data_IF_645982212827
#
_entry.id   IF_645982212827
#
_cell.length_a   1.000
_cell.length_b   1.000
_cell.length_c   1.000
_cell.angle_alpha   90.00
_cell.angle_beta   90.00
_cell.angle_gamma   90.00
#
_symmetry.space_group_name_H-M   'P 1'
#
loop_
_entity.id
_entity.type
_entity.pdbx_description
1 polymer ?
#
# COMPACT_ATOMS: atom_id res chain seq x y z
N UNK A 1 -43.56 -40.15 38.92
CA UNK A 1 -42.31 -40.23 39.70
C UNK A 1 -41.12 -39.77 38.77
N UNK A 2 -40.26 -38.48 38.85
CA UNK A 2 -39.00 -38.68 38.27
C UNK A 2 -38.42 -37.36 37.74
N UNK A 3 -39.42 -36.20 37.64
CA UNK A 3 -39.06 -34.58 37.62
C UNK A 3 -38.85 -34.06 38.51
N UNK A 4 -38.37 -34.44 39.89
CA UNK A 4 -37.86 -33.70 40.48
C UNK A 4 -36.27 -33.97 41.04
N UNK A 5 -35.50 -35.25 40.55
CA UNK A 5 -34.16 -35.15 40.55
C UNK A 5 -33.47 -34.83 39.85
N UNK A 6 -34.36 -34.52 38.16
CA UNK A 6 -33.32 -33.71 37.26
C UNK A 6 -32.91 -32.19 37.38
N UNK A 7 -34.11 -31.33 38.40
CA UNK A 7 -33.95 -30.07 38.45
C UNK A 7 -32.84 -29.86 39.87
N UNK A 8 -32.20 -30.51 40.70
CA UNK A 8 -31.30 -30.59 41.33
C UNK A 8 -30.42 -30.46 40.86
N UNK A 9 -29.91 -31.31 40.03
CA UNK A 9 -28.63 -31.95 39.41
C UNK A 9 -28.16 -30.52 38.41
N UNK A 10 -28.98 -29.64 38.46
CA UNK A 10 -29.12 -28.22 37.03
C UNK A 10 -28.81 -27.04 37.76
N UNK A 11 -29.30 -26.98 39.70
CA UNK A 11 -28.59 -26.21 40.32
C UNK A 11 -27.41 -26.75 40.90
N UNK A 12 -26.97 -28.19 41.25
CA UNK A 12 -26.05 -28.24 41.49
C UNK A 12 -24.59 -27.99 40.79
N UNK A 13 -25.29 -28.00 39.26
CA UNK A 13 -23.81 -27.48 38.04
C UNK A 13 -23.72 -26.39 38.10
N UNK A 14 -24.72 -25.38 38.41
CA UNK A 14 -24.55 -23.98 38.45
C UNK A 14 -23.63 -23.49 39.58
N UNK A 15 -23.47 -24.14 40.80
CA UNK A 15 -22.67 -23.67 41.68
C UNK A 15 -21.07 -24.24 41.58
N UNK A 16 -20.42 -24.85 40.54
CA UNK A 16 -19.41 -25.08 40.40
C UNK A 16 -18.99 -24.06 38.83
N UNK A 17 -19.70 -23.41 38.52
CA UNK A 17 -19.49 -22.66 37.51
C UNK A 17 -19.31 -20.98 38.27
N UNK A 18 -19.48 -21.00 39.55
CA UNK A 18 -19.62 -19.52 40.26
C UNK A 18 -18.09 -19.59 41.05
N UNK A 19 -16.95 -20.51 41.28
CA UNK A 19 -15.16 -19.68 41.21
C UNK A 19 -15.00 -18.97 40.22
N UNK A 20 -15.41 -17.73 40.97
CA UNK A 20 -15.06 -16.74 40.51
C UNK A 20 -13.29 -16.62 40.60
N UNK A 21 -12.35 -17.28 39.95
CA UNK A 21 -11.11 -16.94 39.84
C UNK A 21 -10.84 -15.62 39.89
N UNK A 22 -10.60 -15.06 41.06
CA UNK A 22 -9.78 -13.92 41.32
C UNK A 22 -8.57 -13.54 40.28
N UNK A 23 -9.16 -12.95 39.10
CA UNK A 23 -7.79 -12.72 38.14
C UNK A 23 -6.49 -11.92 38.67
N UNK A 24 -5.20 -12.42 38.68
CA UNK A 24 -4.09 -12.35 39.25
C UNK A 24 -4.49 -10.58 39.37
N UNK A 25 -3.23 -9.90 40.24
CA UNK A 25 -3.88 -8.56 40.08
C UNK A 25 -3.78 -7.75 39.12
N UNK A 26 -4.38 -7.07 38.25
CA UNK A 26 -3.60 -6.09 36.94
C UNK A 26 -2.46 -6.13 37.44
N UNK A 27 -1.26 -6.20 36.42
CA UNK A 27 0.10 -5.57 36.43
C UNK A 27 -0.08 -4.63 36.02
N UNK A 28 -0.09 -3.36 36.66
CA UNK A 28 -0.07 -2.15 36.98
C UNK A 28 1.31 -1.52 36.24
N UNK A 29 1.36 -1.73 35.10
CA UNK A 29 2.65 -1.25 34.23
C UNK A 29 3.34 0.30 35.15
N UNK A 30 4.20 0.45 35.50
CA UNK A 30 4.48 1.84 35.93
C UNK A 30 5.52 2.57 35.37
N UNK A 31 6.35 2.39 33.98
CA UNK A 31 7.42 2.72 33.04
C UNK A 31 6.75 3.77 32.19
N UNK A 32 7.37 5.04 32.26
CA UNK A 32 7.00 5.87 31.37
C UNK A 32 7.76 5.23 29.74
N UNK A 33 7.06 5.09 28.95
CA UNK A 33 8.32 5.28 27.68
C UNK A 33 9.02 6.23 27.65
N UNK A 34 10.53 5.93 27.52
CA UNK A 34 11.94 6.87 27.30
C UNK A 34 12.31 7.08 26.48
N UNK A 35 13.14 8.06 25.72
CA UNK A 35 13.52 7.88 24.46
C UNK A 35 15.37 7.50 25.06
N UNK A 36 15.39 6.18 24.19
CA UNK A 36 16.64 6.00 24.21
C UNK A 36 18.30 6.38 22.92
N UNK A 37 17.24 6.53 21.90
CA UNK A 37 18.17 6.40 20.78
C UNK A 37 17.09 7.46 19.41
N UNK A 38 18.43 8.62 19.05
CA UNK A 38 17.64 9.17 17.82
C UNK A 38 19.25 9.43 16.84
N UNK A 39 18.38 8.60 15.65
CA UNK A 39 19.33 8.45 14.45
C UNK A 39 18.36 9.12 13.26
N UNK A 40 19.45 10.18 12.50
CA UNK A 40 19.36 10.64 11.26
C UNK A 40 19.51 9.56 9.94
N UNK A 41 18.43 8.85 9.58
CA UNK A 41 19.05 7.91 8.23
C UNK A 41 18.96 8.41 7.46
N UNK A 42 18.91 9.16 6.24
CA UNK A 42 18.98 10.07 5.70
C UNK A 42 18.49 11.37 5.83
N UNK A 43 18.34 12.23 4.67
CA UNK A 43 17.96 13.78 4.70
C UNK A 43 16.65 13.86 4.83
N UNK A 44 15.56 12.95 4.92
CA UNK A 44 14.33 13.40 4.73
C UNK A 44 13.62 12.33 6.46
N UNK A 45 14.64 11.51 7.13
CA UNK A 45 14.49 10.34 7.78
C UNK A 45 15.21 10.60 9.61
N UNK A 46 14.50 10.33 10.28
CA UNK A 46 14.48 10.56 11.59
C UNK A 46 14.06 9.44 12.53
N UNK A 47 14.80 8.28 12.74
CA UNK A 47 14.50 7.35 13.77
C UNK A 47 14.68 7.61 15.14
N UNK A 48 13.57 7.84 15.73
CA UNK A 48 13.36 7.12 17.26
C UNK A 48 13.61 5.80 17.68
N UNK A 49 14.06 5.83 19.42
CA UNK A 49 13.82 4.19 19.97
C UNK A 49 13.46 4.77 21.17
N UNK A 50 12.58 3.77 22.10
CA UNK A 50 12.35 4.09 22.69
C UNK A 50 12.48 3.18 23.56
N UNK A 51 12.27 3.12 25.32
CA UNK A 51 12.47 1.81 26.00
C UNK A 51 11.49 0.60 26.10
N UNK A 52 10.12 1.03 25.57
CA UNK A 52 9.53 -0.44 25.06
C UNK A 52 8.51 -0.01 24.04
N UNK A 53 7.41 -1.04 23.35
CA UNK A 53 6.66 -0.45 22.77
C UNK A 53 5.61 0.53 22.55
N UNK A 54 5.52 0.93 21.72
CA UNK A 54 4.34 2.03 21.27
C UNK A 54 3.33 1.81 20.97
N UNK A 55 1.86 2.80 21.33
CA UNK A 55 1.30 2.72 21.09
C UNK A 55 1.21 3.02 19.06
N UNK A 56 1.41 2.59 18.47
CA UNK A 56 1.43 2.99 16.66
C UNK A 56 -0.02 4.15 16.59
N UNK A 57 -1.09 3.31 17.36
CA UNK A 57 -2.09 4.12 16.66
C UNK A 57 -2.73 5.47 17.20
N UNK A 58 -1.90 5.98 18.66
CA UNK A 58 -1.97 7.14 19.09
C UNK A 58 -0.97 8.69 18.34
N UNK A 59 0.09 7.86 17.40
CA UNK A 59 0.67 8.82 16.70
C UNK A 59 -0.03 10.00 15.81
N UNK A 60 0.28 11.24 16.61
CA UNK A 60 0.05 12.28 16.24
C UNK A 60 1.09 13.27 15.61
N UNK A 61 1.30 14.06 14.45
CA UNK A 61 2.08 14.74 14.32
C UNK A 61 2.75 15.93 15.25
N UNK A 62 1.65 16.88 15.69
CA UNK A 62 1.11 17.64 16.70
C UNK A 62 1.83 17.02 17.93
N UNK A 63 2.31 15.90 18.25
CA UNK A 63 3.04 15.56 19.93
C UNK A 63 4.33 15.78 19.94
N UNK A 64 4.85 16.45 18.23
CA UNK A 64 6.73 16.45 18.01
C UNK A 64 7.06 17.54 17.57
N UNK A 65 7.60 18.25 17.84
CA UNK A 65 8.48 19.31 17.68
C UNK A 65 10.00 19.10 17.19
N UNK A 66 10.58 19.63 16.39
CA UNK A 66 11.95 19.37 15.60
C UNK A 66 12.05 20.72 15.60
N UNK A 67 13.16 21.53 16.47
CA UNK A 67 13.41 23.34 16.26
C UNK A 67 15.00 22.69 16.34
N UNK A 68 15.36 23.80 15.13
CA UNK A 68 16.79 24.49 14.79
C UNK A 68 17.31 25.78 16.17
N UNK A 69 18.33 26.56 15.79
CA UNK A 69 17.99 27.86 16.44
C UNK A 69 17.39 28.62 15.84
N UNK A 70 17.57 28.78 14.43
CA UNK A 70 16.78 29.61 13.68
C UNK A 70 15.03 29.74 13.17
N UNK A 71 14.81 28.03 13.03
CA UNK A 71 13.93 27.47 12.20
C UNK A 71 13.35 26.32 13.07
N UNK A 72 11.59 25.61 12.36
CA UNK A 72 11.36 24.69 13.02
C UNK A 72 10.99 23.87 12.17
N UNK A 73 11.90 22.60 12.25
CA UNK A 73 11.97 21.39 11.00
C UNK A 73 10.61 21.03 10.64
N UNK A 74 9.72 21.00 9.54
CA UNK A 74 8.62 20.73 9.57
C UNK A 74 8.76 19.09 9.42
N UNK A 75 7.30 18.45 9.99
CA UNK A 75 7.56 17.32 10.28
C UNK A 75 6.12 16.65 8.64
N UNK A 76 6.51 15.46 8.18
CA UNK A 76 5.60 15.32 6.93
C UNK A 76 4.62 13.95 7.18
N UNK A 77 5.42 13.25 7.90
CA UNK A 77 4.84 12.00 8.80
C UNK A 77 5.66 11.36 9.60
N UNK A 78 4.48 9.97 10.06
CA UNK A 78 4.98 9.63 11.22
C UNK A 78 4.66 7.86 10.64
N UNK A 79 6.01 6.81 11.16
CA UNK A 79 5.19 5.79 11.04
C UNK A 79 5.79 4.71 11.74
N UNK A 80 5.49 3.65 12.06
CA UNK A 80 6.14 2.72 13.05
C UNK A 80 7.54 2.31 12.56
N UNK A 81 8.30 2.26 12.91
CA UNK A 81 10.06 1.79 12.76
C UNK A 81 9.71 0.29 12.67
N UNK A 82 11.10 -0.37 12.51
CA UNK A 82 11.24 -1.85 11.97
C UNK A 82 11.06 -2.73 12.94
N UNK A 83 10.84 -1.97 14.77
CA UNK A 83 10.32 -2.42 15.77
C UNK A 83 9.41 -1.97 16.77
N UNK A 84 8.52 -2.37 17.19
CA UNK A 84 7.45 -1.63 17.71
C UNK A 84 7.86 -0.77 18.96
N UNK A 85 9.38 -0.65 19.34
CA UNK A 85 9.32 0.40 20.56
C UNK A 85 10.45 1.56 19.45
N UNK A 86 10.19 1.51 18.15
CA UNK A 86 10.38 2.63 17.53
C UNK A 86 9.42 3.31 15.99
N UNK A 87 9.80 4.66 16.00
CA UNK A 87 9.12 5.89 15.48
C UNK A 87 10.23 6.57 14.48
N UNK A 88 9.84 6.38 12.42
CA UNK A 88 10.42 6.90 12.57
C UNK A 88 9.56 8.08 11.77
N UNK A 89 10.11 9.19 12.09
CA UNK A 89 9.95 10.85 11.70
C UNK A 89 10.01 10.82 10.00
N UNK A 90 9.32 11.58 9.38
CA UNK A 90 9.81 12.00 7.95
C UNK A 90 9.54 13.73 7.98
N UNK A 91 10.50 14.36 7.02
CA UNK A 91 10.82 15.64 7.41
C UNK A 91 11.18 15.88 6.25
N UNK A 92 10.77 17.18 5.82
CA UNK A 92 11.44 18.00 4.45
C UNK A 92 13.00 18.18 4.72
N UNK A 93 13.89 18.25 3.82
CA UNK A 93 14.78 18.30 3.92
C UNK A 93 15.81 18.62 4.67
N UNK A 94 16.53 17.92 5.87
CA UNK A 94 17.20 18.86 6.43
C UNK A 94 18.61 19.11 6.18
N UNK A 95 19.27 19.98 7.30
CA UNK A 95 20.48 20.68 7.03
C UNK A 95 21.47 20.07 7.98
N UNK A 96 22.91 19.85 7.26
CA UNK A 96 23.62 19.05 8.60
C UNK A 96 24.17 19.83 10.10
N UNK A 97 22.80 20.22 10.87
CA UNK A 97 22.92 20.87 11.84
C UNK A 97 22.72 20.39 13.09
N UNK A 98 22.67 21.11 14.71
CA UNK A 98 22.05 20.17 15.52
C UNK A 98 20.89 20.74 15.42
N UNK A 99 19.94 19.80 15.60
CA UNK A 99 18.57 19.73 15.95
C UNK A 99 18.11 19.31 17.64
N UNK A 100 16.78 20.01 17.79
CA UNK A 100 16.56 19.77 19.23
C UNK A 100 15.13 19.07 19.11
N UNK A 101 14.58 18.22 19.10
CA UNK A 101 13.53 17.86 19.64
C UNK A 101 12.91 17.41 20.53
N UNK A 102 11.91 17.23 20.85
CA UNK A 102 10.99 17.01 21.70
C UNK A 102 9.40 16.67 21.78
N UNK A 103 8.38 15.87 22.57
CA UNK A 103 7.58 15.16 22.12
C UNK A 103 7.01 14.82 23.60
N UNK A 104 5.65 13.73 23.09
CA UNK A 104 4.84 12.91 23.91
C UNK A 104 4.72 11.69 23.08
N UNK A 105 4.74 10.15 23.57
CA UNK A 105 4.67 9.64 22.82
C UNK A 105 3.63 8.44 24.11
N UNK A 106 2.83 7.42 23.52
CA UNK A 106 2.37 6.49 24.18
C UNK A 106 2.47 5.35 23.99
N UNK A 107 2.63 4.38 25.32
CA UNK A 107 2.75 3.08 25.67
C UNK A 107 1.70 1.93 24.87
N UNK A 108 1.74 0.59 24.73
CA UNK A 108 0.46 0.05 24.71
C UNK A 108 -0.81 -0.20 25.67
N UNK A 109 -0.21 0.23 26.76
CA UNK A 109 -0.61 0.34 27.86
C UNK A 109 -1.28 1.63 28.27
N UNK A 110 -1.44 3.04 27.36
CA UNK A 110 -1.86 4.40 27.12
C UNK A 110 -1.26 4.68 28.14
N UNK A 111 -0.19 4.99 28.63
CA UNK A 111 0.84 5.37 30.00
C UNK A 111 1.54 6.70 28.09
N UNK A 112 1.25 7.99 28.33
CA UNK A 112 2.04 9.27 27.91
C UNK A 112 3.27 9.00 28.66
N UNK A 113 4.72 9.08 27.56
CA UNK A 113 5.97 9.85 28.07
C UNK A 113 6.10 10.83 27.36
N UNK A 114 6.74 11.89 28.15
CA UNK A 114 7.19 13.20 27.47
C UNK A 114 8.68 12.85 27.25
N UNK A 115 9.55 13.18 26.13
CA UNK A 115 11.02 12.89 25.90
C UNK A 115 11.29 14.73 24.96
N UNK A 116 12.71 14.43 25.37
CA UNK A 116 13.78 15.65 24.69
C UNK A 116 15.19 14.91 23.98
N UNK A 117 15.56 15.15 22.85
CA UNK A 117 16.95 14.62 22.54
C UNK A 117 17.43 16.06 21.48
N UNK A 118 18.43 15.78 20.90
CA UNK A 118 19.13 16.39 20.07
C UNK A 118 19.76 15.98 19.01
N UNK A 119 19.72 15.98 17.91
CA UNK A 119 20.83 14.96 16.22
C UNK A 119 20.83 15.46 15.54
N UNK A 120 22.19 15.83 14.91
CA UNK A 120 22.74 16.37 13.85
C UNK A 120 21.98 15.94 12.55
N UNK A 121 21.57 16.85 11.60
CA UNK A 121 20.85 16.24 9.78
C UNK A 121 21.65 15.34 9.23
N UNK A 122 21.16 14.51 8.69
CA UNK A 122 22.05 14.01 7.56
C UNK A 122 22.16 14.42 6.36
N UNK A 123 22.70 14.37 5.43
CA UNK A 123 22.85 14.60 3.68
C UNK A 123 23.16 13.12 2.82
N UNK A 124 22.65 12.40 3.88
CA UNK A 124 22.70 10.97 2.86
C UNK A 124 21.23 10.54 1.93
N UNK A 125 21.64 11.40 1.28
CA UNK A 125 20.45 10.71 0.14
C UNK A 125 20.08 9.62 0.17
N UNK A 126 18.50 9.58 0.45
CA UNK A 126 17.55 8.72 0.16
C UNK A 126 17.46 7.80 -1.12
N UNK A 127 17.68 6.53 -0.70
CA UNK A 127 18.10 5.35 -2.07
C UNK A 127 17.00 4.28 -1.98
N UNK A 128 16.21 4.23 -0.91
CA UNK A 128 14.95 3.31 -0.86
C UNK A 128 13.92 3.78 -2.13
N UNK A 129 13.74 2.99 -2.79
CA UNK A 129 12.44 3.53 -3.78
C UNK A 129 11.18 2.99 -3.05
N UNK A 130 9.57 3.49 -2.82
CA UNK A 130 8.90 2.95 -2.38
C UNK A 130 8.32 1.87 -2.93
N UNK A 131 7.68 0.72 -2.45
CA UNK A 131 6.71 -0.45 -2.44
C UNK A 131 5.08 -0.76 -2.50
N UNK A 132 4.54 -0.82 -3.14
CA UNK A 132 3.17 -1.70 -2.62
C UNK A 132 3.67 -2.66 -1.55
N UNK A 133 2.60 -2.92 0.20
CA UNK A 133 2.98 -3.95 1.03
C UNK A 133 1.26 -4.69 0.99
N UNK A 134 0.97 -3.80 0.82
CA UNK A 134 -0.82 -4.49 0.83
C UNK A 134 -1.49 -3.77 0.18
N UNK A 135 -2.80 -4.41 -0.49
CA UNK A 135 -3.23 -3.91 -1.84
C UNK A 135 -4.65 -4.80 -2.21
N UNK A 136 -5.81 -3.82 -2.71
CA UNK A 136 -7.28 -4.44 -2.98
C UNK A 136 -6.35 -5.35 -4.29
N UNK A 137 -7.22 -6.52 -4.01
CA UNK A 137 -7.07 -7.82 -5.65
C UNK A 137 -8.44 -8.28 -5.34
N UNK A 138 -8.78 -8.73 -6.15
CA UNK A 138 -10.06 -9.90 -6.48
C UNK A 138 -11.42 -9.33 -6.37
N UNK A 139 -12.15 -10.27 -5.62
CA UNK A 139 -14.01 -10.10 -5.86
C UNK A 139 -14.36 -9.27 -4.79
N UNK A 140 -15.60 -9.01 -4.97
CA UNK A 140 -16.53 -8.24 -3.59
C UNK A 140 -15.85 -6.61 -3.64
N UNK A 141 -15.41 -6.16 -4.54
CA UNK A 141 -14.66 -4.99 -4.23
C UNK A 141 -15.26 -4.06 -4.94
N UNK A 142 -15.45 -2.88 -4.34
CA UNK A 142 -15.72 -1.77 -5.14
C UNK A 142 -15.02 -0.53 -4.80
N UNK A 143 -13.72 -0.23 -4.24
CA UNK A 143 -12.46 0.91 -4.27
C UNK A 143 -11.23 -0.33 -4.12
N UNK A 144 -10.47 0.51 -4.52
CA UNK A 144 -8.95 0.28 -4.61
C UNK A 144 -8.34 0.90 -3.19
N UNK A 145 -7.37 0.03 -2.72
CA UNK A 145 -6.90 0.36 -1.31
C UNK A 145 -5.38 -0.17 -2.42
N UNK A 146 -4.01 0.81 -1.48
CA UNK A 146 -2.78 0.55 -1.13
C UNK A 146 -2.30 1.01 -0.43
N UNK A 147 -1.25 0.39 0.30
CA UNK A 147 -0.62 0.53 1.61
C UNK A 147 1.21 0.21 1.02
N UNK A 148 1.81 1.97 1.52
CA UNK A 148 2.94 1.57 0.82
C UNK A 148 4.08 1.53 2.10
N UNK A 149 5.12 1.23 1.36
CA UNK A 149 5.91 0.78 2.10
C UNK A 149 6.69 1.73 3.35
N UNK A 150 6.23 3.26 2.86
CA UNK A 150 6.92 4.07 3.65
C UNK A 150 5.75 5.42 3.22
N UNK A 151 5.94 6.90 3.65
CA UNK A 151 4.95 7.86 3.48
C UNK A 151 5.69 8.45 2.00
N UNK A 152 4.86 8.52 1.11
CA UNK A 152 4.73 8.83 -0.68
C UNK A 152 4.44 10.68 -0.52
N UNK A 153 5.00 11.05 -1.76
CA UNK A 153 4.23 12.53 -1.97
C UNK A 153 3.34 12.48 -3.00
N UNK A 154 2.71 12.70 -2.08
CA UNK A 154 0.70 12.43 -2.65
C UNK A 154 0.53 13.25 -3.75
N UNK A 155 1.38 14.46 -3.85
CA UNK A 155 1.02 15.23 -5.16
C UNK A 155 1.64 14.66 -6.38
N UNK A 156 2.37 13.67 -6.13
CA UNK A 156 2.96 12.74 -7.73
C UNK A 156 2.27 11.91 -7.72
N UNK A 157 1.12 11.71 -7.46
CA UNK A 157 -0.40 10.34 -7.57
C UNK A 157 -0.23 10.41 -9.14
N UNK A 158 0.25 9.50 -9.96
CA UNK A 158 -0.44 9.16 -11.15
C UNK A 158 -1.31 7.88 -11.43
N UNK A 159 -2.11 7.79 -11.65
CA UNK A 159 -2.65 6.10 -12.06
C UNK A 159 -3.91 5.94 -13.18
N UNK A 160 -4.31 5.36 -13.71
CA UNK A 160 -5.23 5.04 -14.80
C UNK A 160 -6.47 3.99 -14.19
N UNK A 161 -7.00 3.85 -14.76
CA UNK A 161 -8.69 2.60 -14.65
C UNK A 161 -8.98 2.06 -15.89
N UNK A 162 -8.79 0.67 -15.99
CA UNK A 162 -9.30 0.31 -17.51
C UNK A 162 -10.50 -0.99 -16.81
N UNK A 163 -11.60 -1.09 -17.65
CA UNK A 163 -11.98 0.16 -18.42
C UNK A 163 -12.51 1.90 -18.02
N UNK A 164 -11.83 2.70 -18.60
CA UNK A 164 -12.13 4.35 -17.99
C UNK A 164 -13.14 4.47 -16.80
N UNK A 165 -13.07 4.91 -15.47
CA UNK A 165 -13.46 5.16 -14.85
C UNK A 165 -13.06 6.36 -14.19
N UNK A 166 -14.45 7.70 -13.57
CA UNK A 166 -14.20 8.54 -12.71
C UNK A 166 -14.22 8.07 -11.20
N UNK A 167 -12.46 8.81 -10.74
CA UNK A 167 -12.20 7.61 -9.36
C UNK A 167 -11.73 9.27 -8.40
N UNK A 168 -11.87 9.14 -7.30
CA UNK A 168 -11.15 10.36 -6.47
C UNK A 168 -10.61 9.35 -5.50
N UNK A 169 -9.54 9.87 -4.99
CA UNK A 169 -8.47 9.56 -4.13
C UNK A 169 -8.68 10.13 -2.64
N UNK A 170 -8.83 9.10 -1.84
CA UNK A 170 -8.58 9.22 -0.40
C UNK A 170 -6.93 9.20 -0.06
N UNK A 171 -6.60 9.58 1.22
CA UNK A 171 -5.68 9.47 1.61
C UNK A 171 -5.59 9.38 3.23
N UNK A 172 -5.25 8.08 3.93
CA UNK A 172 -4.87 8.54 5.47
C UNK A 172 -3.38 8.17 5.62
N UNK A 173 -3.17 9.40 6.38
CA UNK A 173 -1.70 9.61 6.20
C UNK A 173 -1.24 9.64 5.11
N UNK A 174 -0.04 9.84 4.87
CA UNK A 174 0.93 9.87 3.74
C UNK A 174 1.42 8.42 2.76
N UNK A 175 0.76 7.47 3.66
CA UNK A 175 1.01 5.72 2.98
C UNK A 175 0.18 4.80 2.99
N UNK A 176 -1.59 5.37 2.84
CA UNK A 176 -2.38 4.81 3.22
C UNK A 176 -3.05 5.09 2.12
N UNK A 177 -3.82 4.63 0.67
CA UNK A 177 -4.21 5.80 -0.44
C UNK A 177 -5.26 4.54 -0.56
N UNK A 178 -6.75 5.22 -0.48
CA UNK A 178 -8.05 4.53 -0.98
C UNK A 178 -8.43 5.26 -2.23
N UNK A 179 -8.69 4.49 -3.50
CA UNK A 179 -9.47 5.03 -4.45
C UNK A 179 -10.68 4.38 -4.77
N UNK A 180 -11.80 5.41 -5.18
CA UNK A 180 -12.98 5.34 -4.85
C UNK A 180 -13.79 5.59 -6.04
N UNK A 181 -15.09 5.39 -6.67
CA UNK A 181 -15.85 6.45 -7.48
C UNK A 181 -16.19 7.46 -7.27
N UNK A 182 -15.98 8.58 -8.08
CA UNK A 182 -15.98 10.09 -8.02
C UNK A 182 -17.55 10.40 -7.36
N UNK A 183 -18.59 9.59 -7.96
CA UNK A 183 -19.77 9.89 -8.01
C UNK A 183 -20.70 8.22 -7.60
N UNK A 184 -21.99 8.29 -7.38
CA UNK A 184 -22.64 6.87 -7.35
C UNK A 184 -23.05 6.60 -8.86
N UNK A 185 -23.20 7.41 -10.01
CA UNK A 185 -23.03 7.22 -11.62
C UNK A 185 -21.60 6.56 -11.79
N UNK A 186 -20.32 7.38 -10.84
CA UNK A 186 -19.12 6.25 -11.44
C UNK A 186 -19.11 4.82 -11.10
N UNK A 187 -20.33 4.16 -10.23
CA UNK A 187 -20.08 2.80 -9.57
C UNK A 187 -19.33 1.94 -10.38
N UNK A 188 -18.72 0.62 -10.21
CA UNK A 188 -17.95 -0.38 -10.60
C UNK A 188 -19.04 -0.77 -10.87
N UNK A 189 -19.23 -1.73 -12.13
CA UNK A 189 -19.98 -2.60 -12.67
C UNK A 189 -20.00 -3.73 -12.21
N UNK A 190 -20.79 -5.00 -11.61
CA UNK A 190 -20.71 -6.36 -11.35
C UNK A 190 -20.37 -7.21 -11.92
N UNK A 191 -20.27 -7.09 -13.42
CA UNK A 191 -19.66 -8.20 -14.52
C UNK A 191 -18.57 -7.90 -15.13
N UNK A 192 -17.82 -6.40 -14.31
CA UNK A 192 -16.81 -6.21 -15.06
C UNK A 192 -15.14 -6.72 -13.81
N UNK A 193 -14.26 -6.54 -14.87
CA UNK A 193 -13.00 -6.50 -13.82
C UNK A 193 -12.14 -5.39 -14.53
N UNK A 194 -11.59 -4.83 -13.36
CA UNK A 194 -10.99 -3.41 -13.24
C UNK A 194 -9.71 -3.41 -12.59
N UNK A 195 -8.72 -2.64 -13.87
CA UNK A 195 -7.41 -3.01 -13.67
C UNK A 195 -6.90 -1.40 -13.05
N UNK A 196 -6.68 -1.40 -12.22
CA UNK A 196 -5.63 -0.13 -11.89
C UNK A 196 -4.55 -0.38 -12.28
N UNK A 197 -4.17 0.71 -12.48
CA UNK A 197 -2.60 1.15 -12.97
C UNK A 197 -1.40 2.24 -12.80
N UNK A 198 -0.95 2.05 -11.42
CA UNK A 198 0.07 3.06 -10.92
C UNK A 198 1.29 3.27 -11.19
N UNK A 199 1.71 4.19 -11.39
CA UNK A 199 3.13 4.89 -12.31
C UNK A 199 3.34 6.34 -11.67
N UNK A 200 4.76 5.91 -11.30
CA UNK A 200 5.27 7.52 -11.12
C UNK A 200 5.24 8.49 -9.98
N UNK A 201 4.20 7.60 -8.66
CA UNK A 201 4.46 7.77 -7.59
C UNK A 201 5.51 7.91 -6.90
N UNK A 202 6.27 9.42 -6.24
CA UNK A 202 7.50 8.94 -5.74
C UNK A 202 7.46 9.26 -4.29
N UNK A 203 8.26 9.38 -2.92
CA UNK A 203 8.68 9.52 -2.19
C UNK A 203 9.05 10.46 -2.01
N UNK A 204 9.69 11.44 -0.90
CA UNK A 204 9.85 12.67 -0.20
C UNK A 204 11.54 12.92 -0.81
N UNK A 205 12.05 11.96 -0.92
CA UNK A 205 13.50 11.72 -1.54
C UNK A 205 13.49 11.64 -3.09
N UNK A 206 12.68 11.35 -3.60
CA UNK A 206 12.64 11.50 -5.26
C UNK A 206 12.58 10.00 -5.74
N UNK A 207 12.63 9.07 -5.11
CA UNK A 207 12.49 7.47 -5.66
C UNK A 207 11.51 7.55 -6.32
N UNK A 208 11.40 6.53 -7.57
CA UNK A 208 10.13 6.36 -7.85
C UNK A 208 9.44 4.93 -7.52
N UNK A 209 8.56 5.09 -7.45
CA UNK A 209 7.57 3.82 -6.96
C UNK A 209 7.97 2.84 -8.41
N UNK A 210 8.17 1.61 -8.55
CA UNK A 210 7.81 0.57 -9.78
C UNK A 210 6.63 0.79 -10.15
N UNK A 211 6.25 0.41 -11.04
CA UNK A 211 4.74 0.66 -11.85
C UNK A 211 4.63 -1.21 -11.61
N UNK A 212 2.80 -0.70 -11.40
CA UNK A 212 1.99 -1.37 -10.29
C UNK A 212 0.91 -1.67 -11.01
N UNK A 213 0.14 -2.92 -10.66
CA UNK A 213 -1.25 -3.42 -11.39
C UNK A 213 -1.64 -4.22 -10.43
N UNK A 214 -2.52 -3.94 -10.14
CA UNK A 214 -4.02 -4.62 -9.55
C UNK A 214 -5.70 -4.86 -10.02
N UNK A 215 -5.96 -5.91 -9.81
CA UNK A 215 -7.49 -6.09 -10.36
C UNK A 215 -8.48 -6.10 -9.52
N UNK A 216 -9.81 -5.68 -9.55
CA UNK A 216 -10.77 -5.48 -8.66
C UNK A 216 -12.25 -6.30 -9.27
N UNK A 217 -13.33 -6.72 -9.07
CA UNK A 217 -14.47 -6.61 -9.38
C UNK A 217 -14.97 -6.60 -7.97
N UNK A 218 -16.69 -5.40 -8.23
CA UNK A 218 -17.55 -5.85 -7.56
C UNK A 218 -18.21 -7.26 -7.33
N UNK A 219 -17.66 -8.23 -8.41
CA UNK A 219 -18.86 -9.25 -8.31
C UNK A 219 -19.00 -10.41 -6.87
N UNK A 220 -19.78 -10.87 -6.72
CA UNK A 220 -20.09 -11.83 -5.94
C UNK A 220 -19.82 -13.21 -5.84
N UNK A 221 -19.55 -13.83 -7.22
CA UNK A 221 -19.73 -14.92 -8.33
C UNK A 221 -18.56 -14.31 -9.05
N UNK A 222 -17.36 -14.71 -8.47
CA UNK A 222 -15.63 -14.40 -9.64
C UNK A 222 -15.29 -15.76 -10.31
N UNK A 223 -15.56 -16.06 -11.18
CA UNK A 223 -14.90 -17.17 -12.21
C UNK A 223 -14.20 -17.00 -13.57
N UNK A 224 -12.75 -16.22 -13.07
CA UNK A 224 -12.14 -15.34 -13.94
C UNK A 224 -11.48 -16.44 -14.98
N UNK A 225 -11.40 -16.16 -16.05
CA UNK A 225 -10.42 -16.75 -17.39
C UNK A 225 -9.27 -15.98 -17.04
N UNK A 226 -8.02 -17.07 -17.54
CA UNK A 226 -6.85 -15.85 -17.67
C UNK A 226 -5.93 -16.20 -18.83
N UNK A 227 -5.98 -15.24 -19.22
CA UNK A 227 -5.47 -14.98 -20.25
C UNK A 227 -4.02 -15.06 -20.85
N UNK A 228 -2.95 -15.86 -21.16
CA UNK A 228 -1.80 -16.03 -20.85
C UNK A 228 -0.81 -15.86 -22.04
N UNK A 229 0.25 -14.98 -22.47
CA UNK A 229 1.09 -14.76 -23.66
C UNK A 229 2.55 -14.42 -23.33
N UNK A 230 3.14 -14.44 -24.62
CA UNK A 230 4.27 -14.22 -24.53
C UNK A 230 4.78 -12.98 -25.59
N UNK A 231 5.40 -12.04 -25.43
CA UNK A 231 6.25 -10.95 -25.97
C UNK A 231 7.26 -11.29 -26.23
N UNK A 232 7.75 -11.18 -27.71
CA UNK A 232 9.14 -11.81 -28.15
C UNK A 232 9.79 -10.41 -29.03
N UNK A 233 11.07 -9.93 -29.57
CA UNK A 233 11.59 -8.94 -30.63
C UNK A 233 13.03 -9.90 -30.67
N UNK A 234 13.21 -10.35 -31.86
CA UNK A 234 13.78 -10.64 -32.75
C UNK A 234 14.33 -12.30 -32.03
N UNK A 235 13.36 -13.14 -31.90
CA UNK A 235 12.66 -14.25 -31.27
C UNK A 235 13.28 -14.11 -29.64
N UNK A 236 13.65 -12.92 -28.80
CA UNK A 236 13.98 -13.27 -27.67
C UNK A 236 12.92 -12.31 -26.74
N UNK A 237 12.38 -13.23 -25.49
CA UNK A 237 11.88 -12.50 -24.76
C UNK A 237 12.07 -10.68 -24.45
N UNK A 238 10.77 -9.72 -24.29
CA UNK A 238 11.21 -9.13 -23.95
C UNK A 238 11.04 -8.28 -22.38
N UNK A 239 12.56 -8.07 -21.81
CA UNK A 239 12.40 -7.68 -20.67
C UNK A 239 11.36 -7.35 -20.08
N UNK A 240 10.89 -6.21 -20.12
CA UNK A 240 9.73 -5.30 -19.27
C UNK A 240 9.30 -4.45 -20.69
N UNK A 241 8.25 -4.11 -20.17
CA UNK A 241 6.63 -3.27 -20.85
C UNK A 241 5.24 -3.07 -20.54
N UNK A 242 4.31 -2.98 -21.19
CA UNK A 242 3.35 -3.23 -21.09
C UNK A 242 2.12 -3.72 -22.25
N UNK A 243 1.43 -4.43 -21.71
CA UNK A 243 0.37 -5.30 -22.83
C UNK A 243 -0.77 -4.62 -22.13
N UNK A 244 -1.84 -4.15 -23.60
CA UNK A 244 -3.10 -3.68 -23.02
C UNK A 244 -3.97 -4.65 -24.17
N UNK A 245 -5.01 -4.75 -23.61
CA UNK A 245 -6.37 -5.44 -24.53
C UNK A 245 -7.39 -4.82 -24.40
N UNK A 246 -8.29 -4.73 -25.55
CA UNK A 246 -9.20 -4.02 -26.33
C UNK A 246 -10.22 -4.83 -27.03
N UNK A 247 -11.14 -4.33 -26.94
CA UNK A 247 -12.37 -4.81 -28.14
C UNK A 247 -12.60 -3.05 -28.82
N UNK A 248 -13.84 -2.92 -28.13
CA UNK A 248 -13.92 -1.26 -28.62
C UNK A 248 -13.51 -0.33 -27.97
N UNK A 249 -13.11 -0.45 -26.86
CA UNK A 249 -11.94 0.34 -25.82
C UNK A 249 -11.42 -0.72 -24.77
N UNK A 250 -10.06 -0.22 -24.80
CA UNK A 250 -9.05 -0.67 -23.65
C UNK A 250 -9.68 -1.08 -22.48
N UNK A 251 -10.02 -2.28 -22.11
CA UNK A 251 -10.29 -3.25 -21.22
C UNK A 251 -9.12 -3.30 -19.81
N UNK A 252 -8.08 -3.67 -20.26
CA UNK A 252 -7.06 -4.36 -19.51
C UNK A 252 -6.03 -4.00 -19.92
N UNK A 253 -4.74 -3.69 -18.38
CA UNK A 253 -3.44 -3.88 -19.22
C UNK A 253 -2.94 -5.20 -18.09
N UNK A 254 -1.57 -5.32 -18.44
CA UNK A 254 -0.86 -6.10 -17.94
C UNK A 254 0.47 -5.79 -17.89
N UNK A 255 1.70 -5.55 -16.72
CA UNK A 255 3.34 -5.67 -16.84
C UNK A 255 3.63 -6.93 -17.78
N UNK A 256 4.75 -6.57 -18.39
CA UNK A 256 5.47 -7.68 -18.83
C UNK A 256 6.46 -7.92 -18.32
N UNK A 257 6.74 -9.24 -17.32
CA UNK A 257 7.97 -9.76 -16.94
C UNK A 257 8.52 -10.47 -17.76
N UNK A 258 9.91 -10.61 -18.22
CA UNK A 258 10.99 -11.23 -18.78
C UNK A 258 9.33 -11.65 -19.94
N UNK A 259 9.46 -11.05 -20.73
CA UNK A 259 8.10 -10.98 -22.06
C UNK A 259 6.74 -11.98 -21.84
N UNK A 260 6.82 -12.38 -20.41
CA UNK A 260 5.42 -13.07 -20.28
C UNK A 260 4.48 -11.72 -19.69
N UNK A 261 2.91 -11.54 -20.13
CA UNK A 261 1.85 -11.17 -20.08
C UNK A 261 1.11 -11.71 -19.27
N UNK A 262 -0.13 -11.19 -18.17
CA UNK A 262 -1.07 -11.87 -17.67
C UNK A 262 -2.58 -11.24 -17.86
N UNK A 263 -3.80 -11.69 -18.28
CA UNK A 263 -4.98 -10.61 -18.11
C UNK A 263 -5.98 -11.50 -17.48
N UNK A 264 -6.86 -11.26 -17.12
CA UNK A 264 -7.92 -11.35 -15.89
C UNK A 264 -9.13 -11.22 -16.93
N UNK A 265 -9.85 -12.55 -17.73
CA UNK A 265 -10.68 -11.70 -18.30
C UNK A 265 -12.04 -12.45 -17.99
N UNK A 266 -13.58 -11.98 -18.74
CA UNK A 266 -14.70 -12.91 -18.10
C UNK A 266 -15.09 -13.55 -19.24
N UNK A 267 -14.53 -13.86 -20.46
CA UNK A 267 -15.06 -14.77 -21.32
C UNK A 267 -14.16 -15.27 -22.06
N UNK A 268 -14.45 -16.09 -23.37
CA UNK A 268 -13.10 -16.94 -23.69
C UNK A 268 -13.32 -16.18 -25.14
N UNK A 269 -14.21 -15.36 -26.07
CA UNK A 269 -13.68 -14.49 -26.91
C UNK A 269 -12.06 -13.80 -27.01
N UNK A 270 -12.11 -13.46 -28.39
CA UNK A 270 -10.96 -12.77 -28.81
C UNK A 270 -10.78 -11.75 -28.21
N UNK A 271 -9.30 -11.02 -27.90
CA UNK A 271 -9.28 -9.73 -27.30
C UNK A 271 -8.08 -9.24 -28.44
N UNK A 272 -8.22 -7.92 -28.63
CA UNK A 272 -7.13 -7.33 -29.58
C UNK A 272 -5.96 -6.63 -28.98
N UNK A 273 -4.96 -7.04 -28.98
CA UNK A 273 -3.76 -6.77 -28.01
C UNK A 273 -2.75 -5.82 -28.93
N UNK A 274 -2.37 -4.90 -27.81
CA UNK A 274 -1.19 -4.00 -28.12
C UNK A 274 -0.24 -3.90 -27.02
N UNK A 275 0.84 -4.57 -27.28
CA UNK A 275 2.35 -4.86 -26.47
C UNK A 275 3.41 -3.50 -26.83
N UNK A 276 3.73 -3.02 -25.72
CA UNK A 276 4.68 -2.19 -25.87
C UNK A 276 6.23 -2.09 -25.05
N UNK A 277 7.13 -1.95 -25.62
CA UNK A 277 8.33 -2.03 -25.17
C UNK A 277 9.47 -0.69 -25.26
N UNK A 278 10.59 -1.10 -24.77
CA UNK A 278 11.64 -0.12 -25.21
C UNK A 278 12.42 0.72 -26.54
N UNK A 279 11.09 0.88 -27.35
CA UNK A 279 11.47 1.40 -28.70
C UNK A 279 10.70 0.30 -29.97
N UNK A 280 10.13 -0.90 -29.17
CA UNK A 280 9.46 -1.74 -29.89
C UNK A 280 7.99 -1.55 -29.39
N UNK A 281 7.06 -1.94 -30.32
CA UNK A 281 5.89 -2.54 -30.64
C UNK A 281 5.57 -3.62 -31.28
N UNK A 282 4.13 -4.47 -30.84
CA UNK A 282 3.61 -5.43 -31.69
C UNK A 282 2.19 -5.57 -31.18
N UNK A 283 1.25 -5.97 -32.61
CA UNK A 283 -0.26 -5.85 -32.14
C UNK A 283 -0.88 -7.49 -32.68
N UNK A 284 -1.79 -7.87 -31.86
CA UNK A 284 -2.45 -9.22 -32.50
C UNK A 284 -3.61 -9.27 -31.82
N UNK A 285 -4.37 -10.49 -32.09
CA UNK A 285 -5.80 -10.85 -31.75
C UNK A 285 -5.07 -11.99 -31.03
N UNK A 286 -6.09 -12.37 -29.69
CA UNK A 286 -5.27 -13.24 -28.16
C UNK A 286 -6.94 -13.54 -27.92
N UNK A 287 -5.98 -15.23 -27.38
CA UNK A 287 -7.79 -16.22 -27.13
C UNK A 287 -7.23 -16.32 -25.35
N UNK A 288 -8.00 -17.35 -24.65
CA UNK A 288 -7.69 -17.85 -23.69
C UNK A 288 -6.98 -18.93 -23.89
N UNK A 289 -7.66 -19.80 -24.89
CA UNK A 289 -7.29 -21.36 -24.88
C UNK A 289 -5.95 -21.35 -25.85
N UNK A 290 -5.24 -20.01 -26.38
CA UNK A 290 -4.26 -20.13 -27.70
C UNK A 290 -2.97 -19.77 -27.07
N UNK A 291 -2.10 -20.27 -27.75
CA UNK A 291 -0.47 -19.73 -27.55
C UNK A 291 -0.57 -18.46 -28.37
N UNK A 292 -0.25 -17.66 -26.95
CA UNK A 292 -0.65 -15.97 -27.83
C UNK A 292 0.73 -15.81 -27.50
N UNK A 293 1.29 -15.60 -28.87
CA UNK A 293 2.82 -14.74 -29.09
C UNK A 293 2.79 -13.81 -29.99
N UNK A 294 3.21 -12.47 -28.89
CA UNK A 294 3.20 -11.18 -30.10
C UNK A 294 4.74 -10.68 -30.40
N UNK A 295 4.86 -11.13 -31.95
CA UNK A 295 6.03 -10.38 -32.03
C UNK A 295 5.98 -8.92 -32.26
N UNK A 296 7.39 -8.16 -31.52
CA UNK A 296 7.46 -7.17 -31.44
C UNK A 296 7.89 -6.83 -33.26
N UNK A 297 8.55 -5.31 -33.83
CA UNK A 297 9.21 -4.28 -34.38
C UNK A 297 9.39 -3.20 -33.82
N UNK A 298 10.59 -2.70 -34.46
CA UNK A 298 10.86 -1.41 -33.81
C UNK A 298 10.24 -0.36 -34.24
N UNK A 299 9.36 0.75 -33.23
CA UNK A 299 9.01 1.78 -33.57
C UNK A 299 8.93 2.31 -32.05
N UNK A 300 9.34 3.77 -31.90
CA UNK A 300 9.26 4.56 -31.50
C UNK A 300 7.94 4.62 -30.96
N UNK A 301 7.95 4.55 -29.58
CA UNK A 301 6.60 4.71 -28.82
C UNK A 301 6.65 5.53 -27.35
N UNK A 302 5.45 6.38 -27.48
CA UNK A 302 5.26 7.09 -25.82
C UNK A 302 4.39 6.74 -25.30
N UNK A 303 4.68 5.84 -24.43
CA UNK A 303 3.91 5.12 -23.23
C UNK A 303 3.03 6.33 -23.04
N UNK A 304 3.22 7.79 -22.42
CA UNK A 304 2.47 8.49 -22.08
C UNK A 304 1.59 8.95 -23.05
N UNK A 305 1.75 8.48 -24.50
CA UNK A 305 0.91 9.29 -25.63
C UNK A 305 -0.16 8.01 -25.61
N UNK A 306 -0.25 6.69 -24.88
CA UNK A 306 -1.50 5.62 -24.84
C UNK A 306 -2.34 5.89 -23.57
N UNK A 307 -1.51 5.92 -22.85
CA UNK A 307 -2.20 6.06 -21.06
C UNK A 307 -2.81 7.41 -21.14
N UNK A 308 -2.54 8.65 -21.87
CA UNK A 308 -3.45 10.27 -21.65
C UNK A 308 -4.28 9.90 -22.64
#
# INVERSE_FOLDING_TARGET
MNVSHRILCIYFLLFFLLCAHKEPPLHIDRVDPKLKKIVALNEHQVMLQFSEELDTLSLNLENFHILSENDTLMLLSLSQGNTPDQIFLYTVRMKPIEYAIEGKVYDKSMRFGFFRGKFTGSMRPDTIAPWVKNYSKGYRLKSFFFQFSEPVDTTSLKYRIFPRHNMTTKWQGMSYLTIVPASEADSLNYDTTYYLYLYNLKDFGGNRIMPFITTITPDTIYEPLFMRGKAVYQEKPVEKGIAMISREKVVGISLLEKGEFLFEVRDSMGYFIQVYGDGIYGEDTIFVDSPNIIKLTPRAFDLDSVIN
#
